data_IF_736944073367
#
_entry.id   IF_736944073367
#
_cell.length_a   1.000
_cell.length_b   1.000
_cell.length_c   1.000
_cell.angle_alpha   90.00
_cell.angle_beta   90.00
_cell.angle_gamma   90.00
#
_symmetry.space_group_name_H-M   'P 1'
#
loop_
_entity.id
_entity.type
_entity.pdbx_description
1 polymer ?
#
# COMPACT_ATOMS: atom_id res chain seq x y z
N UNK A 1 6.56 -4.48 1.73
CA UNK A 1 5.74 -6.03 2.23
C UNK A 1 4.08 -5.63 1.96
N UNK A 2 3.97 -4.27 2.38
CA UNK A 2 2.32 -3.93 2.40
C UNK A 2 1.84 -4.22 0.89
N UNK A 3 2.42 -4.06 -0.19
CA UNK A 3 2.19 -4.16 -1.48
C UNK A 3 1.82 -5.81 -2.05
N UNK A 4 3.06 -6.56 -0.92
CA UNK A 4 2.52 -7.69 -1.66
C UNK A 4 1.38 -8.46 -0.74
N UNK A 5 0.71 -7.74 0.40
CA UNK A 5 -0.22 -8.19 0.95
C UNK A 5 -1.15 -7.46 0.15
N UNK A 6 -1.61 -6.22 0.30
CA UNK A 6 -2.67 -5.79 -1.05
C UNK A 6 -2.66 -6.61 -2.39
N UNK A 7 -1.96 -7.37 -2.60
CA UNK A 7 -1.90 -7.85 -4.09
C UNK A 7 -2.60 -9.25 -3.70
N UNK A 8 -1.80 -9.87 -2.47
CA UNK A 8 -2.72 -11.14 -1.56
C UNK A 8 -4.17 -10.86 -1.31
N UNK A 9 -4.30 -9.90 -1.17
CA UNK A 9 -6.14 -9.42 -0.56
C UNK A 9 -6.94 -9.37 -2.34
N UNK A 10 -6.30 -8.60 -3.20
CA UNK A 10 -6.60 -8.93 -4.12
C UNK A 10 -6.72 -10.25 -5.24
N UNK A 11 -5.95 -10.66 -4.87
CA UNK A 11 -6.05 -12.66 -5.33
C UNK A 11 -7.13 -13.19 -4.80
N UNK A 12 -7.40 -12.90 -3.75
CA UNK A 12 -8.37 -13.53 -2.42
C UNK A 12 -9.91 -12.92 -3.06
N UNK A 13 -10.01 -11.86 -2.86
CA UNK A 13 -11.30 -11.28 -3.20
C UNK A 13 -11.78 -11.92 -4.93
N UNK A 14 -10.94 -11.98 -5.67
CA UNK A 14 -11.38 -12.21 -7.56
C UNK A 14 -11.62 -13.61 -6.77
N UNK A 15 -10.75 -14.45 -6.52
CA UNK A 15 -10.98 -16.46 -6.11
C UNK A 15 -12.68 -16.41 -5.48
N UNK A 16 -13.37 -15.72 -4.60
CA UNK A 16 -13.81 -16.01 -3.93
C UNK A 16 -15.11 -14.94 -4.66
N UNK A 17 -15.05 -14.06 -6.08
CA UNK A 17 -16.18 -13.13 -6.52
C UNK A 17 -16.32 -14.73 -7.91
N UNK A 18 -15.32 -15.46 -8.15
CA UNK A 18 -15.40 -16.35 -9.13
C UNK A 18 -16.25 -17.57 -8.55
N UNK A 19 -15.99 -17.95 -7.26
CA UNK A 19 -16.24 -18.74 -6.90
C UNK A 19 -18.08 -18.54 -6.62
N UNK A 20 -18.58 -17.49 -6.27
CA UNK A 20 -19.42 -17.29 -5.68
C UNK A 20 -20.62 -16.42 -6.88
N UNK A 21 -20.12 -16.06 -8.09
CA UNK A 21 -20.11 -16.06 -9.70
C UNK A 21 -20.59 -14.37 -9.36
N UNK A 22 -20.16 -13.70 -8.13
CA UNK A 22 -20.44 -12.34 -8.11
C UNK A 22 -19.64 -11.34 -8.79
N UNK A 23 -19.78 -10.43 -9.47
CA UNK A 23 -19.02 -9.31 -9.72
C UNK A 23 -18.35 -8.06 -8.88
N UNK A 24 -18.29 -8.39 -7.53
CA UNK A 24 -18.53 -7.60 -5.94
C UNK A 24 -16.67 -7.11 -5.87
N UNK A 25 -16.26 -8.49 -5.84
CA UNK A 25 -15.15 -8.64 -5.58
C UNK A 25 -14.11 -8.06 -6.73
N UNK A 26 -14.49 -8.27 -8.19
CA UNK A 26 -13.68 -7.74 -9.25
C UNK A 26 -13.71 -6.12 -9.04
N UNK A 27 -14.97 -5.51 -8.73
CA UNK A 27 -14.88 -4.05 -8.38
C UNK A 27 -14.28 -3.31 -7.33
N UNK A 28 -14.15 -4.59 -6.24
CA UNK A 28 -13.24 -3.99 -4.81
C UNK A 28 -11.88 -4.20 -4.86
N UNK A 29 -11.16 -5.02 -5.82
CA UNK A 29 -9.60 -5.43 -5.98
C UNK A 29 -9.49 -3.57 -7.23
N UNK A 30 -10.49 -3.64 -7.70
CA UNK A 30 -10.04 -2.12 -8.27
C UNK A 30 -10.09 -1.09 -7.83
N UNK A 31 -10.57 -0.73 -6.73
CA UNK A 31 -10.41 0.11 -5.63
C UNK A 31 -9.48 -0.14 -4.59
N UNK A 32 -8.82 -1.42 -4.67
CA UNK A 32 -7.36 -1.74 -3.80
C UNK A 32 -6.54 -0.90 -4.48
N UNK A 33 -6.27 -1.09 -5.62
CA UNK A 33 -5.53 -1.15 -6.35
C UNK A 33 -5.25 0.35 -6.92
N UNK A 34 -6.12 0.87 -6.93
CA UNK A 34 -6.44 2.45 -6.96
C UNK A 34 -5.81 3.27 -6.00
N UNK A 35 -6.18 3.03 -4.56
CA UNK A 35 -5.38 3.44 -3.26
C UNK A 35 -4.44 2.88 -3.44
N UNK A 36 -4.00 1.47 -3.48
CA UNK A 36 -2.31 1.39 -3.79
C UNK A 36 -2.10 2.39 -4.76
N UNK A 37 -1.83 2.49 -5.53
CA UNK A 37 -1.26 3.14 -6.62
C UNK A 37 -1.08 4.57 -5.85
N UNK A 38 -2.18 4.82 -5.13
CA UNK A 38 -2.62 6.81 -4.41
C UNK A 38 -1.27 6.37 -3.45
N UNK A 39 -1.34 5.46 -2.59
CA UNK A 39 -0.20 5.28 -1.40
C UNK A 39 1.24 5.30 -1.68
N UNK A 40 1.30 4.19 -2.95
CA UNK A 40 2.76 4.66 -3.06
C UNK A 40 3.64 5.88 -3.86
N UNK A 41 2.31 6.78 -4.54
CA UNK A 41 3.01 8.59 -4.63
C UNK A 41 3.26 9.42 -3.47
N UNK A 42 2.46 8.90 -2.09
CA UNK A 42 2.53 9.81 -0.81
C UNK A 42 3.96 9.00 -0.28
N UNK A 43 3.60 7.51 -0.54
CA UNK A 43 4.79 7.10 0.77
C UNK A 43 6.65 6.99 -0.35
N UNK A 44 6.47 7.38 -1.74
CA UNK A 44 7.54 8.24 -2.53
C UNK A 44 8.28 9.35 -2.37
N UNK A 45 7.10 10.44 -2.05
CA UNK A 45 6.83 11.64 -1.67
C UNK A 45 7.77 12.01 -0.76
N UNK A 46 6.93 10.96 1.01
CA UNK A 46 7.62 11.21 2.32
C UNK A 46 8.98 10.38 2.17
N UNK A 47 9.35 9.30 1.73
CA UNK A 47 10.94 8.84 1.54
C UNK A 47 11.63 9.70 1.01
N UNK A 48 11.30 10.67 -0.08
CA UNK A 48 12.43 11.50 -0.64
C UNK A 48 12.01 12.59 0.07
N UNK A 49 11.51 13.15 0.95
CA UNK A 49 11.09 14.38 1.93
C UNK A 49 12.47 13.79 3.05
N UNK A 50 12.27 12.71 3.65
CA UNK A 50 13.16 12.49 4.64
C UNK A 50 14.67 12.31 4.18
N UNK A 51 15.12 11.40 3.21
CA UNK A 51 16.54 11.51 2.43
C UNK A 51 16.63 12.73 2.01
N UNK A 52 16.14 13.82 1.85
CA UNK A 52 16.47 15.14 1.30
C UNK A 52 17.00 15.73 2.82
N UNK A 53 16.31 15.71 3.81
CA UNK A 53 16.44 15.97 5.37
C UNK A 53 17.82 15.47 5.94
N UNK A 54 17.82 14.48 5.65
CA UNK A 54 18.49 13.51 6.75
C UNK A 54 19.67 12.60 5.57
N UNK A 55 19.91 12.40 4.68
CA UNK A 55 20.93 11.60 3.50
C UNK A 55 20.80 9.86 4.26
N UNK A 56 19.36 9.88 5.31
CA UNK A 56 19.62 8.29 5.22
C UNK A 56 17.93 8.16 5.16
N UNK A 57 17.30 6.79 4.87
CA UNK A 57 16.41 6.58 5.07
C UNK A 57 15.93 5.10 5.72
N UNK A 58 16.79 5.23 7.15
CA UNK A 58 16.49 4.69 8.54
C UNK A 58 16.25 5.38 9.13
N UNK A 59 14.85 4.47 8.94
CA UNK A 59 13.44 4.61 10.57
C UNK A 59 13.86 4.87 12.10
N UNK A 60 15.01 4.36 12.37
CA UNK A 60 15.72 4.44 13.81
C UNK A 60 16.27 5.73 13.99
N UNK A 61 16.69 6.48 12.65
CA UNK A 61 16.90 8.10 13.13
C UNK A 61 15.86 8.69 13.12
N UNK A 62 14.91 8.83 12.90
CA UNK A 62 13.42 9.59 13.43
C UNK A 62 12.97 9.15 14.54
N UNK A 63 13.70 8.92 15.52
CA UNK A 63 12.93 9.23 16.57
C UNK A 63 13.20 10.33 17.46
N UNK A 64 12.73 11.21 16.88
CA UNK A 64 12.93 12.68 17.64
C UNK A 64 11.70 12.75 18.81
N UNK A 65 10.75 12.47 18.52
CA UNK A 65 9.46 12.88 19.33
C UNK A 65 10.14 11.54 20.75
N UNK A 66 9.72 12.31 21.84
CA UNK A 66 9.82 11.57 23.07
C UNK A 66 8.75 12.00 24.04
N UNK A 67 7.98 11.35 24.62
CA UNK A 67 7.05 11.66 25.66
C UNK A 67 7.81 11.78 27.06
#
# INVERSE_FOLDING_TARGET
SIELILNSVNINLLAFALRNGSADGHTFALYIIAVAAAEVGVGLALVLLVYRNRRSISLDELSEMRG
#
